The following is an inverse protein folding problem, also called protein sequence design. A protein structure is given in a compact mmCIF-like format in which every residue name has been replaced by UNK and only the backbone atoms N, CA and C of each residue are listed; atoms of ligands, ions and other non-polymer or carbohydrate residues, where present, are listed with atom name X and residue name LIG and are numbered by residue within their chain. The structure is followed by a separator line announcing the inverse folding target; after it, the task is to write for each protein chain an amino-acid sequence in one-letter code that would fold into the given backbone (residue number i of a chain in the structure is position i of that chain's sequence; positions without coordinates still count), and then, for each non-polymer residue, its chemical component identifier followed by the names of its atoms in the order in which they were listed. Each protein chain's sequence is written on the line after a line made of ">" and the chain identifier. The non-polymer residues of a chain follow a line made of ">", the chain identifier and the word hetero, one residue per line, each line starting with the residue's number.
data_IF_299488007791
#
_entry.id   IF_299488007791
#
_cell.length_a   1.000
_cell.length_b   1.000
_cell.length_c   1.000
_cell.angle_alpha   90.00
_cell.angle_beta   90.00
_cell.angle_gamma   90.00
#
_symmetry.space_group_name_H-M   'P 1'
#
loop_
_entity.id
_entity.type
_entity.pdbx_description
1 polymer ?
#
# COMPACT_ATOMS: atom_id res chain seq x y z
N UNK A 1 17.44 9.26 29.10
CA UNK A 1 16.99 8.85 27.65
C UNK A 1 16.65 7.29 27.52
N UNK A 2 15.23 7.00 27.82
CA UNK A 2 14.89 5.61 28.56
C UNK A 2 15.10 4.79 27.57
N UNK A 3 15.88 3.90 27.29
CA UNK A 3 15.35 2.93 26.32
C UNK A 3 14.04 2.17 26.11
N UNK A 4 12.95 2.16 25.81
CA UNK A 4 12.27 1.29 25.87
C UNK A 4 11.95 -0.11 25.43
N UNK A 5 12.10 -1.16 26.50
CA UNK A 5 12.44 -2.25 26.00
C UNK A 5 11.63 -2.13 25.36
N UNK A 6 10.81 -2.61 24.57
CA UNK A 6 10.02 -3.61 23.90
C UNK A 6 10.01 -4.78 23.97
N UNK A 7 8.98 -5.18 25.36
CA UNK A 7 8.68 -6.76 25.51
C UNK A 7 7.75 -7.32 23.95
N UNK A 8 8.30 -7.50 22.56
CA UNK A 8 7.90 -7.75 21.65
C UNK A 8 8.18 -9.27 22.44
N UNK A 9 7.01 -10.68 22.34
CA UNK A 9 7.09 -11.87 22.59
C UNK A 9 6.74 -12.49 21.10
N UNK A 10 7.78 -13.11 20.66
CA UNK A 10 7.51 -13.31 19.23
C UNK A 10 6.55 -14.62 18.72
N UNK A 11 6.20 -15.21 19.72
CA UNK A 11 4.73 -16.43 20.06
C UNK A 11 3.41 -15.92 18.68
N UNK A 12 2.99 -15.35 18.46
CA UNK A 12 1.49 -15.38 17.53
C UNK A 12 1.51 -14.59 16.32
N UNK A 13 2.32 -13.77 15.88
CA UNK A 13 2.18 -12.77 14.62
C UNK A 13 3.64 -12.23 13.79
N UNK A 14 4.15 -13.23 12.89
CA UNK A 14 5.18 -12.73 12.30
C UNK A 14 5.08 -12.22 10.64
N UNK A 15 4.83 -11.07 10.27
CA UNK A 15 5.04 -10.39 9.19
C UNK A 15 5.60 -11.32 8.17
N UNK A 16 4.39 -11.78 6.87
CA UNK A 16 4.30 -12.70 5.83
C UNK A 16 5.29 -12.00 4.81
N UNK A 17 5.21 -10.44 4.80
CA UNK A 17 6.41 -10.16 4.11
C UNK A 17 7.99 -10.00 4.40
N UNK A 18 8.80 -9.99 3.27
CA UNK A 18 10.12 -10.12 3.48
C UNK A 18 10.50 -9.19 3.98
N UNK A 19 10.14 -7.81 3.80
CA UNK A 19 10.38 -6.08 4.52
C UNK A 19 9.87 -6.24 5.70
N UNK A 20 8.72 -6.74 6.36
CA UNK A 20 8.02 -6.47 7.34
C UNK A 20 8.87 -7.37 8.40
N UNK A 21 9.35 -8.60 7.79
CA UNK A 21 10.12 -9.78 8.52
C UNK A 21 11.86 -8.70 9.20
N UNK A 22 12.13 -8.63 7.86
CA UNK A 22 13.30 -7.87 7.99
C UNK A 22 13.59 -6.41 9.31
N UNK A 23 12.39 -5.70 9.13
CA UNK A 23 12.13 -4.45 10.02
C UNK A 23 11.71 -5.02 11.16
N UNK A 24 11.46 -5.92 11.49
CA UNK A 24 11.57 -6.78 12.96
C UNK A 24 12.81 -7.59 13.41
N UNK A 25 13.27 -8.02 12.82
CA UNK A 25 14.86 -8.71 13.28
C UNK A 25 15.60 -7.04 13.62
N UNK A 26 15.75 -7.26 14.72
CA UNK A 26 16.99 -6.62 14.94
C UNK A 26 18.89 -6.81 14.95
N UNK A 27 18.54 -7.96 13.98
CA UNK A 27 19.92 -8.25 13.06
C UNK A 27 20.47 -7.40 12.44
N UNK A 28 22.30 -6.46 12.74
CA UNK A 28 23.10 -5.66 11.95
C UNK A 28 23.05 -6.51 10.38
N UNK A 29 22.34 -7.40 10.21
CA UNK A 29 22.34 -7.87 8.56
C UNK A 29 21.61 -7.31 8.09
N UNK A 30 20.13 -7.41 8.42
CA UNK A 30 19.11 -7.09 8.32
C UNK A 30 19.37 -5.38 7.76
N UNK A 31 19.54 -4.44 9.10
CA UNK A 31 19.81 -2.96 8.55
C UNK A 31 21.23 -3.27 7.59
N UNK A 32 22.07 -4.16 7.42
CA UNK A 32 22.77 -3.98 6.37
C UNK A 32 22.46 -4.34 5.03
N UNK A 33 21.41 -4.65 4.70
CA UNK A 33 20.67 -5.02 3.71
C UNK A 33 19.78 -3.96 2.91
N UNK A 34 19.32 -2.99 3.74
CA UNK A 34 18.44 -2.18 3.35
C UNK A 34 19.47 -0.87 3.21
N UNK A 35 20.05 -0.67 3.74
CA UNK A 35 21.52 0.38 3.33
C UNK A 35 21.45 -0.04 2.15
N UNK A 36 22.43 -1.21 1.95
CA UNK A 36 23.13 -1.92 0.73
C UNK A 36 22.07 -1.30 -0.26
N UNK A 37 20.77 -1.95 -0.31
CA UNK A 37 19.26 -2.28 -1.49
C UNK A 37 19.08 -0.55 -1.55
N UNK A 38 19.20 0.45 -0.47
CA UNK A 38 18.52 1.64 -0.75
C UNK A 38 19.63 2.36 -1.76
N UNK A 39 20.92 2.28 -1.14
CA UNK A 39 21.99 3.02 -1.66
C UNK A 39 22.13 2.36 -3.24
N UNK A 40 22.30 0.97 -3.58
CA UNK A 40 22.12 0.76 -5.13
C UNK A 40 21.26 1.10 -5.71
N UNK A 41 20.30 1.29 -5.13
CA UNK A 41 19.08 2.00 -6.05
C UNK A 41 18.75 4.07 -6.14
N UNK A 42 19.58 4.18 -5.62
CA UNK A 42 19.86 5.56 -5.49
C UNK A 42 21.02 5.75 -6.44
N UNK A 43 22.02 5.35 -6.46
CA UNK A 43 23.14 5.05 -7.11
C UNK A 43 22.58 4.62 -8.65
N UNK A 44 22.16 3.95 -8.86
CA UNK A 44 21.13 3.56 -10.22
C UNK A 44 20.72 4.36 -10.87
N UNK A 45 19.78 4.81 -10.05
CA UNK A 45 19.11 5.97 -10.26
C UNK A 45 19.45 7.68 -10.90
N UNK A 46 20.94 7.81 -10.48
CA UNK A 46 21.68 8.86 -10.61
C UNK A 46 22.32 8.69 -11.69
N UNK A 47 22.94 7.42 -11.99
CA UNK A 47 24.05 6.77 -13.03
C UNK A 47 23.26 6.77 -14.50
N UNK A 48 21.71 6.38 -14.48
CA UNK A 48 20.79 6.67 -15.77
C UNK A 48 20.11 7.56 -15.98
N UNK A 49 19.89 8.28 -14.87
CA UNK A 49 19.63 10.19 -14.95
C UNK A 49 20.82 10.69 -16.02
N UNK A 50 22.18 10.60 -15.41
CA UNK A 50 23.30 11.38 -15.98
C UNK A 50 23.23 10.53 -17.39
N UNK A 51 23.23 9.58 -17.94
CA UNK A 51 22.65 8.98 -19.16
C UNK A 51 21.88 9.17 -20.10
N UNK A 52 20.43 9.49 -19.61
CA UNK A 52 19.05 9.83 -20.16
C UNK A 52 19.48 11.09 -20.55
N UNK A 53 20.16 12.12 -19.47
CA UNK A 53 20.34 14.04 -19.63
C UNK A 53 21.26 14.05 -20.61
N UNK A 54 22.34 12.92 -20.85
CA UNK A 54 23.26 13.41 -22.06
C UNK A 54 22.98 13.27 -23.13
N UNK A 55 22.43 11.71 -23.47
CA UNK A 55 21.96 11.71 -24.55
C UNK A 55 20.99 12.63 -25.18
N UNK A 56 21.04 13.51 -26.71
CA UNK A 56 20.20 13.73 -27.65
C UNK A 56 19.53 13.86 -28.12
N UNK A 57 19.88 12.35 -29.00
CA UNK A 57 19.28 11.61 -29.63
C UNK A 57 18.16 10.92 -29.60
N UNK A 58 17.57 11.06 -28.75
CA UNK A 58 15.83 10.65 -28.17
C UNK A 58 15.05 11.11 -27.84
N UNK A 59 14.17 11.16 -28.26
CA UNK A 59 12.77 11.51 -28.81
C UNK A 59 12.13 12.32 -27.55
N UNK A 60 11.63 13.32 -27.47
CA UNK A 60 11.72 14.20 -25.99
C UNK A 60 10.30 13.40 -25.40
N UNK A 61 9.08 12.59 -25.44
CA UNK A 61 8.43 12.13 -24.66
C UNK A 61 9.36 10.69 -24.23
N UNK A 62 10.02 9.71 -24.81
CA UNK A 62 10.55 9.05 -24.25
C UNK A 62 11.58 9.13 -23.24
N UNK A 63 12.15 10.46 -23.67
CA UNK A 63 13.15 10.94 -22.09
C UNK A 63 12.23 11.41 -21.24
N UNK A 64 10.98 12.14 -21.28
CA UNK A 64 10.50 12.09 -20.01
C UNK A 64 10.17 11.16 -19.17
N UNK A 65 9.47 9.55 -19.88
CA UNK A 65 9.43 8.62 -19.28
C UNK A 65 10.26 8.16 -18.70
N UNK A 66 11.66 8.12 -18.99
CA UNK A 66 12.97 7.79 -18.74
C UNK A 66 13.29 8.09 -17.74
N UNK A 67 13.00 9.85 -17.64
CA UNK A 67 13.29 10.63 -16.41
C UNK A 67 12.61 10.41 -15.22
N UNK A 68 10.79 9.96 -15.67
CA UNK A 68 10.02 9.75 -14.45
C UNK A 68 10.22 8.49 -14.09
N UNK A 69 10.80 7.23 -14.77
CA UNK A 69 11.48 5.85 -14.21
C UNK A 69 12.49 6.19 -12.85
N UNK A 70 13.40 7.17 -13.79
CA UNK A 70 14.51 7.17 -12.41
C UNK A 70 14.54 7.75 -11.25
N UNK A 71 13.41 8.99 -11.17
CA UNK A 71 12.85 9.70 -10.11
C UNK A 71 12.63 8.71 -9.30
N UNK A 72 11.06 7.85 -10.08
CA UNK A 72 10.60 6.62 -8.83
C UNK A 72 11.89 6.08 -8.82
N UNK A 73 12.60 5.47 -8.94
CA UNK A 73 13.81 4.69 -8.46
C UNK A 73 14.26 5.37 -7.81
N UNK A 74 14.45 6.24 -7.57
CA UNK A 74 15.19 7.29 -6.36
C UNK A 74 14.20 7.45 -5.65
N UNK A 75 13.18 7.55 -5.31
CA UNK A 75 12.17 7.43 -4.14
C UNK A 75 12.11 6.32 -3.45
N UNK A 76 11.99 5.37 -4.57
CA UNK A 76 11.59 4.28 -4.05
C UNK A 76 12.87 3.22 -3.10
N UNK A 77 14.69 3.92 -3.61
CA UNK A 77 15.73 3.83 -2.67
C UNK A 77 15.60 4.57 -1.47
N UNK A 78 14.60 6.25 -1.52
CA UNK A 78 14.73 6.87 -0.31
C UNK A 78 13.54 6.16 0.74
N UNK A 79 12.08 5.38 -0.14
CA UNK A 79 11.35 5.27 0.39
C UNK A 79 11.79 3.53 1.35
N UNK A 80 13.16 3.46 1.08
CA UNK A 80 13.52 2.08 1.59
C UNK A 80 14.39 2.36 2.93
N UNK A 81 15.04 3.16 2.73
CA UNK A 81 15.61 4.10 3.16
C UNK A 81 14.77 4.82 4.82
N UNK A 82 13.29 5.32 4.12
CA UNK A 82 12.87 6.12 4.99
C UNK A 82 11.69 4.86 6.17
N UNK A 83 11.33 3.49 5.64
CA UNK A 83 11.42 2.52 6.52
C UNK A 83 11.93 2.34 7.46
N UNK A 84 13.56 2.14 7.10
CA UNK A 84 14.73 1.71 8.02
C UNK A 84 14.59 2.83 9.27
N UNK A 85 14.54 4.12 9.01
CA UNK A 85 14.78 5.28 9.88
C UNK A 85 13.26 5.39 11.06
N UNK A 86 12.32 5.06 10.14
CA UNK A 86 10.76 5.19 11.11
C UNK A 86 10.59 3.12 11.19
N UNK A 87 11.12 2.67 11.65
CA UNK A 87 11.09 1.36 12.22
C UNK A 87 10.49 1.74 13.30
N UNK A 88 10.40 2.48 13.71
CA UNK A 88 9.97 2.46 15.51
C UNK A 88 8.48 2.78 15.51
N UNK A 89 8.12 3.24 14.51
CA UNK A 89 6.47 3.25 14.25
C UNK A 89 6.00 2.04 13.65
N UNK A 90 6.51 1.26 12.77
CA UNK A 90 6.13 0.12 12.47
C UNK A 90 5.99 -0.96 13.30
N UNK A 91 7.24 -0.82 14.58
CA UNK A 91 7.04 -1.85 15.89
C UNK A 91 5.71 -1.53 16.72
N UNK A 92 5.59 -0.07 17.12
CA UNK A 92 4.42 0.37 17.87
C UNK A 92 3.19 0.00 16.87
N UNK A 93 3.02 -0.18 15.68
CA UNK A 93 2.19 -0.15 14.82
C UNK A 93 1.68 -2.45 15.26
N UNK A 94 2.67 -3.07 14.64
CA UNK A 94 2.41 -3.91 15.13
C UNK A 94 2.21 -4.87 16.67
N UNK A 95 2.83 -4.11 17.90
CA UNK A 95 2.35 -4.09 19.53
C UNK A 95 1.00 -3.98 19.33
N UNK A 96 0.45 -2.03 19.05
CA UNK A 96 -1.04 -2.35 19.28
C UNK A 96 -1.96 -3.36 18.09
N UNK A 97 -1.39 -3.54 17.29
CA UNK A 97 -2.45 -4.69 16.46
C UNK A 97 -2.61 -6.35 17.07
N UNK A 98 -1.37 -6.30 17.64
CA UNK A 98 -1.25 -7.91 18.81
C UNK A 98 -2.12 -7.63 19.95
N UNK A 99 -1.78 -6.56 20.67
CA UNK A 99 -2.87 -6.03 21.54
C UNK A 99 -4.40 -6.58 21.23
N UNK A 100 -4.93 -5.97 19.64
CA UNK A 100 -5.88 -5.75 19.96
C UNK A 100 -6.56 -7.53 19.09
N UNK A 101 -5.81 -7.91 18.18
CA UNK A 101 -5.77 -9.67 18.27
C UNK A 101 -6.10 -10.12 19.17
N UNK A 102 -4.93 -10.49 20.28
CA UNK A 102 -5.10 -11.30 21.01
C UNK A 102 -5.95 -11.02 22.21
N UNK A 103 -6.76 -10.19 22.31
CA UNK A 103 -8.27 -10.00 23.47
C UNK A 103 -9.77 -10.55 23.10
N UNK A 104 -9.31 -11.87 22.50
CA UNK A 104 -10.59 -12.78 21.90
C UNK A 104 -11.19 -12.73 20.70
N UNK A 105 -10.55 -12.34 19.75
CA UNK A 105 -10.96 -12.04 18.62
C UNK A 105 -9.82 -12.58 17.65
N UNK A 106 -9.17 -13.05 17.89
CA UNK A 106 -8.01 -13.54 16.74
C UNK A 106 -7.40 -14.61 16.10
N UNK A 107 -9.29 -15.71 16.38
CA UNK A 107 -9.74 -16.93 15.15
C UNK A 107 -9.48 -16.02 13.90
N UNK A 108 -10.97 -15.55 14.01
CA UNK A 108 -11.12 -14.43 13.05
C UNK A 108 -10.46 -13.83 12.08
N UNK A 109 -9.83 -12.81 12.53
CA UNK A 109 -8.86 -11.84 11.69
C UNK A 109 -7.62 -12.99 11.54
N UNK A 110 -7.13 -14.02 12.15
CA UNK A 110 -6.35 -14.70 11.51
C UNK A 110 -6.82 -15.14 10.19
N UNK A 111 -7.87 -15.96 10.19
CA UNK A 111 -8.51 -16.76 8.87
C UNK A 111 -8.24 -15.98 8.14
N UNK A 112 -8.73 -14.22 8.08
CA UNK A 112 -8.91 -13.54 7.32
C UNK A 112 -7.44 -13.10 6.69
N UNK A 113 -6.68 -12.88 7.62
CA UNK A 113 -5.11 -12.67 7.09
C UNK A 113 -4.58 -13.45 6.40
N UNK A 114 -4.88 -14.58 6.87
CA UNK A 114 -4.15 -16.17 5.90
C UNK A 114 -4.92 -16.65 5.20
N UNK A 115 -6.49 -15.85 4.31
CA UNK A 115 -6.79 -15.88 3.51
C UNK A 115 -6.10 -14.92 2.48
N UNK A 116 -6.00 -14.23 2.68
CA UNK A 116 -5.39 -12.71 1.77
C UNK A 116 -3.61 -12.81 2.01
N UNK A 117 -3.12 -12.97 2.67
CA UNK A 117 -1.62 -13.29 2.73
C UNK A 117 -1.61 -14.90 1.25
N UNK A 118 -2.55 -15.68 1.27
CA UNK A 118 -2.33 -16.22 0.33
C UNK A 118 -2.51 -16.01 -0.87
N UNK A 119 -3.42 -15.13 -1.34
CA UNK A 119 -3.92 -14.25 -2.26
C UNK A 119 -2.72 -13.94 -2.84
N UNK A 120 -2.34 -12.80 -1.86
CA UNK A 120 -1.02 -11.66 -2.20
C UNK A 120 0.25 -12.42 -2.99
N UNK A 121 0.26 -13.82 -1.87
CA UNK A 121 1.68 -14.38 -2.15
C UNK A 121 1.63 -14.84 -3.95
N UNK A 122 0.23 -15.22 -4.08
CA UNK A 122 0.01 -15.61 -5.91
C UNK A 122 0.64 -14.53 -6.56
N UNK A 123 -0.09 -13.54 -5.98
CA UNK A 123 0.08 -12.23 -6.92
C UNK A 123 1.39 -11.98 -7.38
N UNK A 124 2.58 -11.60 -5.88
CA UNK A 124 4.01 -11.27 -5.82
C UNK A 124 4.45 -11.90 -7.21
N UNK A 125 4.01 -14.08 -7.05
CA UNK A 125 4.34 -14.75 -8.22
C UNK A 125 4.67 -14.10 -9.73
N UNK A 126 2.95 -14.10 -9.90
CA UNK A 126 3.02 -13.44 -11.01
C UNK A 126 3.31 -12.00 -11.53
N UNK A 127 3.54 -11.21 -10.55
CA UNK A 127 4.03 -9.85 -10.58
C UNK A 127 5.66 -9.78 -10.99
N UNK A 128 6.26 -10.92 -10.43
CA UNK A 128 7.19 -11.18 -10.44
C UNK A 128 8.03 -11.88 -11.81
N UNK A 129 6.58 -12.53 -12.55
CA UNK A 129 6.84 -13.34 -14.28
C UNK A 129 6.58 -12.37 -15.23
N UNK A 130 5.75 -11.02 -14.73
CA UNK A 130 5.52 -10.21 -15.62
C UNK A 130 6.31 -9.19 -15.39
N UNK A 131 7.09 -8.67 -14.63
CA UNK A 131 8.55 -7.99 -14.49
C UNK A 131 9.65 -8.32 -15.10
N UNK A 132 9.81 -9.80 -15.26
CA UNK A 132 10.95 -11.29 -15.89
C UNK A 132 10.21 -10.71 -17.19
N UNK A 133 9.34 -11.01 -18.02
CA UNK A 133 8.42 -10.92 -19.33
C UNK A 133 9.28 -9.50 -19.68
N UNK A 134 8.63 -7.91 -19.49
CA UNK A 134 8.56 -6.72 -19.44
C UNK A 134 10.30 -6.57 -19.55
N UNK A 135 10.71 -6.60 -18.03
CA UNK A 135 12.47 -6.71 -18.71
C UNK A 135 12.94 -7.21 -20.05
N UNK A 136 12.87 -9.02 -20.01
CA UNK A 136 13.32 -9.47 -21.16
C UNK A 136 13.03 -8.90 -22.39
N UNK A 137 11.87 -8.87 -22.35
CA UNK A 137 11.74 -8.13 -24.21
C UNK A 137 11.79 -6.45 -24.38
N UNK A 138 11.70 -5.72 -23.12
CA UNK A 138 12.64 -4.37 -23.38
C UNK A 138 13.83 -4.67 -23.99
N UNK A 139 14.73 -5.33 -22.88
CA UNK A 139 16.15 -5.59 -23.20
C UNK A 139 16.27 -6.77 -24.75
N UNK A 140 15.46 -7.23 -25.05
CA UNK A 140 15.78 -7.64 -26.51
C UNK A 140 15.77 -6.53 -27.73
N UNK A 141 14.44 -5.46 -27.47
CA UNK A 141 14.36 -4.82 -28.42
C UNK A 141 15.12 -3.67 -28.99
N UNK A 142 15.67 -3.40 -27.50
CA UNK A 142 16.60 -2.05 -27.46
C UNK A 142 17.93 -2.45 -27.32
N UNK A 143 18.80 -3.66 -27.44
CA UNK A 143 19.65 -4.44 -26.95
C UNK A 143 20.38 -5.13 -27.73
N UNK A 144 19.54 -6.34 -27.57
CA UNK A 144 19.83 -7.62 -27.84
C UNK A 144 20.02 -7.67 -29.48
N UNK A 145 18.86 -7.19 -30.16
CA UNK A 145 18.93 -6.93 -31.66
C UNK A 145 19.96 -5.76 -32.29
N UNK A 146 20.93 -5.49 -31.30
CA UNK A 146 21.62 -4.26 -31.97
C UNK A 146 23.08 -4.60 -31.39
N UNK A 147 23.52 -5.10 -30.54
CA UNK A 147 24.71 -5.58 -29.96
C UNK A 147 25.32 -7.10 -30.23
N UNK A 148 23.92 -7.95 -30.10
CA UNK A 148 24.35 -9.37 -29.52
C UNK A 148 24.27 -9.89 -27.77
N UNK A 149 24.67 -10.96 -27.90
CA UNK A 149 24.76 -11.92 -26.67
C UNK A 149 25.94 -11.39 -26.03
N UNK A 150 26.18 -10.95 -25.43
CA UNK A 150 27.23 -10.54 -24.34
C UNK A 150 27.47 -11.29 -22.59
N UNK A 151 28.01 -11.47 -21.91
CA UNK A 151 27.78 -11.95 -20.44
C UNK A 151 28.10 -10.84 -19.73
N UNK A 152 28.34 -9.71 -20.12
CA UNK A 152 27.92 -8.01 -19.42
C UNK A 152 26.34 -8.13 -19.68
N UNK A 153 25.41 -8.56 -20.18
CA UNK A 153 23.96 -8.52 -20.94
C UNK A 153 23.32 -8.86 -19.48
N UNK A 154 24.16 -10.38 -19.00
CA UNK A 154 23.90 -11.41 -17.99
C UNK A 154 23.02 -10.39 -16.63
N UNK A 155 25.19 -9.98 -16.24
CA UNK A 155 25.08 -9.00 -14.78
C UNK A 155 23.98 -7.71 -14.73
N UNK A 156 23.73 -7.40 -16.34
CA UNK A 156 22.60 -6.14 -16.22
C UNK A 156 21.12 -6.50 -16.15
N UNK A 157 20.77 -7.49 -16.73
CA UNK A 157 19.41 -7.97 -16.39
C UNK A 157 19.24 -8.84 -15.27
N UNK A 158 20.38 -9.13 -14.56
CA UNK A 158 20.16 -9.55 -12.93
C UNK A 158 20.27 -8.37 -11.79
N UNK A 159 20.78 -7.37 -12.67
CA UNK A 159 20.90 -6.15 -11.72
C UNK A 159 19.46 -5.58 -11.68
N UNK A 160 19.05 -5.25 -13.11
CA UNK A 160 17.46 -4.60 -13.20
C UNK A 160 16.57 -5.78 -12.44
N UNK A 161 16.12 -6.80 -12.64
CA UNK A 161 15.64 -7.94 -11.95
C UNK A 161 15.46 -7.70 -10.53
N UNK A 162 16.79 -7.60 -10.03
CA UNK A 162 16.95 -7.59 -8.52
C UNK A 162 15.73 -6.53 -8.06
N UNK A 163 15.86 -4.79 -8.24
CA UNK A 163 15.78 -3.66 -8.17
C UNK A 163 13.89 -3.71 -8.75
N UNK A 164 13.22 -5.04 -9.80
CA UNK A 164 12.17 -4.98 -9.73
C UNK A 164 11.37 -5.95 -8.54
N UNK A 165 12.42 -6.78 -8.29
CA UNK A 165 12.04 -7.78 -7.11
C UNK A 165 11.97 -6.90 -5.83
N UNK A 166 12.93 -5.88 -5.53
CA UNK A 166 12.74 -4.63 -4.57
C UNK A 166 11.39 -3.92 -4.43
N UNK A 167 10.88 -3.33 -5.85
CA UNK A 167 9.75 -2.82 -5.95
C UNK A 167 8.33 -3.79 -6.06
N UNK A 168 8.51 -4.88 -6.23
CA UNK A 168 7.18 -5.75 -5.64
C UNK A 168 7.01 -6.16 -4.44
N UNK A 169 8.44 -6.38 -3.64
CA UNK A 169 8.80 -6.66 -2.24
C UNK A 169 8.05 -5.34 -1.39
N UNK A 170 8.05 -3.99 -2.18
CA UNK A 170 7.68 -2.97 -1.10
C UNK A 170 6.68 -2.55 -1.56
N UNK A 171 5.55 -3.03 -2.67
CA UNK A 171 3.63 -3.16 -3.08
C UNK A 171 3.67 -4.11 -2.23
N UNK A 172 3.86 -5.23 -1.95
CA UNK A 172 3.56 -6.35 -1.34
C UNK A 172 3.68 -6.25 0.17
N UNK A 173 4.55 -5.62 1.28
CA UNK A 173 4.99 -4.86 1.79
C UNK A 173 3.36 -3.97 2.33
N UNK A 174 3.12 -2.79 1.65
CA UNK A 174 1.61 -2.29 1.86
C UNK A 174 0.56 -2.60 1.62
N UNK A 175 0.47 -3.41 1.05
CA UNK A 175 -0.60 -4.14 0.95
C UNK A 175 -1.01 -4.97 2.00
N UNK A 176 0.02 -5.75 2.43
CA UNK A 176 0.00 -6.16 4.17
C UNK A 176 -0.19 -5.99 5.18
N UNK A 177 0.58 -4.53 4.73
CA UNK A 177 -0.68 -3.53 6.34
C UNK A 177 -1.50 -2.93 6.34
N UNK A 178 -1.99 -3.05 4.39
CA UNK A 178 -3.36 -2.53 4.81
C UNK A 178 -4.26 -3.89 5.01
N UNK A 179 -4.03 -5.01 5.01
CA UNK A 179 -4.70 -6.15 5.30
C UNK A 179 -4.98 -6.87 6.69
N UNK A 180 -3.50 -6.00 7.13
CA UNK A 180 -3.67 -6.57 9.15
C UNK A 180 -4.62 -5.13 9.38
N UNK A 181 -4.30 -3.98 8.75
CA UNK A 181 -4.99 -2.96 9.20
C UNK A 181 -6.89 -2.85 9.53
N UNK A 182 -7.24 -4.08 8.09
CA UNK A 182 -8.39 -4.50 7.67
C UNK A 182 -8.84 -5.29 8.82
N UNK A 183 -7.97 -6.33 8.95
CA UNK A 183 -8.63 -7.53 9.95
C UNK A 183 -8.45 -6.93 11.62
N UNK A 184 -8.53 -5.64 11.80
CA UNK A 184 -8.60 -5.27 13.39
C UNK A 184 -9.92 -4.99 13.41
N UNK A 185 -10.69 -4.62 12.19
CA UNK A 185 -11.75 -4.39 11.86
C UNK A 185 -13.16 -5.09 12.40
N UNK A 186 -12.36 -7.08 11.83
CA UNK A 186 -13.07 -7.68 12.10
C UNK A 186 -14.01 -7.91 13.23
N UNK A 187 -13.34 -8.01 14.72
CA UNK A 187 -13.63 -8.27 16.25
C UNK A 187 -14.67 -7.52 15.93
N UNK A 188 -14.47 -5.99 16.08
CA UNK A 188 -15.30 -5.03 16.01
C UNK A 188 -16.87 -5.26 15.00
N UNK A 189 -17.06 -5.60 14.03
CA UNK A 189 -18.15 -6.08 13.38
C UNK A 189 -18.91 -6.88 13.60
N UNK A 190 -18.18 -7.85 14.13
CA UNK A 190 -18.78 -8.82 14.66
C UNK A 190 -19.41 -8.81 15.95
N UNK A 191 -19.02 -7.87 17.13
CA UNK A 191 -19.14 -7.74 18.11
C UNK A 191 -20.51 -6.38 18.25
N UNK A 192 -20.41 -5.59 17.14
CA UNK A 192 -21.59 -4.47 16.92
C UNK A 192 -22.80 -5.31 16.13
N UNK A 193 -22.39 -6.45 15.57
CA UNK A 193 -23.37 -7.42 14.92
C UNK A 193 -24.26 -8.06 16.32
N UNK A 194 -23.39 -8.76 17.38
CA UNK A 194 -23.86 -9.05 18.48
C UNK A 194 -24.75 -8.53 19.13
N UNK A 195 -24.34 -7.12 19.62
CA UNK A 195 -24.81 -6.10 19.95
C UNK A 195 -26.52 -5.62 19.28
N UNK A 196 -26.48 -5.44 18.08
CA UNK A 196 -27.44 -5.17 16.92
C UNK A 196 -28.68 -6.45 17.58
N UNK A 197 -28.03 -7.65 17.29
CA UNK A 197 -28.93 -8.79 17.55
C UNK A 197 -29.63 -9.35 19.18
N UNK A 198 -28.47 -8.81 19.98
CA UNK A 198 -28.68 -9.46 21.12
C UNK A 198 -29.88 -8.54 22.42
N UNK A 199 -30.00 -7.05 21.34
CA UNK A 199 -31.00 -6.04 22.30
C UNK A 199 -32.20 -6.49 22.63
N UNK A 200 -33.32 -7.51 22.23
CA UNK A 200 -34.09 -8.56 22.55
C UNK A 200 -33.86 -9.00 23.88
N UNK A 201 -32.79 -9.56 24.60
CA UNK A 201 -32.40 -10.32 25.51
C UNK A 201 -31.62 -10.27 26.44
N UNK A 202 -30.70 -8.91 26.28
CA UNK A 202 -29.62 -8.37 27.15
C UNK A 202 -30.06 -7.91 28.44
N UNK A 203 -29.65 -7.31 29.31
CA UNK A 203 -29.52 -6.01 30.21
C UNK A 203 -28.85 -5.30 29.76
N UNK A 204 -29.28 -3.99 30.32
CA UNK A 204 -28.91 -2.83 30.36
C UNK A 204 -27.80 -1.94 30.56
N UNK A 205 -26.98 -3.00 31.81
CA UNK A 205 -25.79 -2.83 32.06
C UNK A 205 -24.63 -3.74 31.22
N UNK A 206 -25.08 -4.56 30.90
CA UNK A 206 -23.88 -5.33 29.48
C UNK A 206 -24.34 -4.90 28.06
N UNK A 207 -25.25 -4.28 28.17
CA UNK A 207 -24.98 -3.03 26.31
C UNK A 207 -24.24 -1.62 26.64
N UNK A 208 -24.40 -0.79 28.08
CA UNK A 208 -23.00 -0.09 27.97
C UNK A 208 -21.89 -0.21 28.56
N UNK A 209 -21.64 -1.39 29.04
CA UNK A 209 -20.23 -1.98 29.08
C UNK A 209 -19.57 -2.46 27.91
N UNK A 210 -20.40 -2.89 27.04
CA UNK A 210 -20.12 -3.63 25.47
C UNK A 210 -19.66 -2.21 24.81
N UNK A 211 -20.84 -1.03 24.85
CA UNK A 211 -20.75 -0.43 23.68
C UNK A 211 -19.50 0.54 24.35
N UNK A 212 -19.19 1.06 25.64
CA UNK A 212 -17.56 0.86 25.88
C UNK A 212 -16.74 0.57 25.57
N UNK A 213 -16.33 -0.75 25.61
CA UNK A 213 -15.76 -1.54 25.13
C UNK A 213 -15.24 -1.57 23.89
N UNK A 214 -16.17 -1.30 22.85
CA UNK A 214 -16.32 -1.13 21.16
C UNK A 214 -15.25 -0.19 20.57
N UNK A 215 -16.23 1.46 21.59
CA UNK A 215 -15.27 2.53 21.54
C UNK A 215 -13.83 2.58 21.52
N UNK A 216 -13.50 1.83 23.08
CA UNK A 216 -12.25 2.07 23.59
C UNK A 216 -11.09 0.98 22.02
N UNK A 217 -11.65 0.12 21.95
CA UNK A 217 -11.04 -0.84 20.36
C UNK A 217 -10.93 0.36 19.68
N UNK A 218 -11.94 0.76 18.85
CA UNK A 218 -12.14 1.61 17.70
C UNK A 218 -10.85 2.37 17.60
N UNK A 219 -11.08 2.88 19.41
CA UNK A 219 -10.12 4.43 19.32
C UNK A 219 -8.48 3.86 19.35
N UNK A 220 -8.12 2.33 19.93
CA UNK A 220 -6.99 1.77 19.66
C UNK A 220 -6.77 1.65 17.82
N UNK A 221 -7.47 0.81 17.75
CA UNK A 221 -7.54 0.96 15.91
C UNK A 221 -7.06 2.04 15.09
N UNK A 222 -7.60 3.29 15.42
CA UNK A 222 -7.28 4.67 14.90
C UNK A 222 -5.75 5.00 15.23
N UNK A 223 -5.61 4.74 16.71
CA UNK A 223 -4.27 4.90 16.92
C UNK A 223 -3.12 4.08 16.08
N UNK A 224 -3.42 3.13 15.79
CA UNK A 224 -3.20 2.09 15.02
C UNK A 224 -2.60 2.38 13.83
N UNK A 225 -3.85 2.88 13.19
CA UNK A 225 -3.33 3.64 11.72
C UNK A 225 -3.07 4.02 11.57
N UNK A 226 -2.98 5.38 12.96
CA UNK A 226 -2.32 6.86 12.72
C UNK A 226 -0.50 6.29 12.35
N UNK A 227 -0.09 5.38 13.34
CA UNK A 227 1.17 5.07 13.05
C UNK A 227 1.46 4.45 11.79
N UNK A 228 0.51 3.53 11.55
CA UNK A 228 1.07 2.89 9.97
C UNK A 228 0.72 3.78 8.80
N UNK A 229 -0.19 5.02 8.86
CA UNK A 229 -0.18 5.93 7.97
C UNK A 229 1.02 7.24 7.71
N UNK A 230 1.31 6.88 8.60
CA UNK A 230 2.78 7.93 8.98
C UNK A 230 4.12 7.24 7.88
N UNK A 231 3.78 6.06 8.72
CA UNK A 231 5.11 4.89 8.42
C UNK A 231 4.81 4.79 6.72
N UNK A 232 3.68 4.61 6.35
CA UNK A 232 3.76 4.63 5.21
C UNK A 232 3.31 5.53 3.88
N UNK A 233 2.89 6.35 4.62
CA UNK A 233 2.63 8.19 3.85
C UNK A 233 3.69 8.51 2.39
N UNK A 234 5.00 8.45 2.59
CA UNK A 234 5.77 8.45 1.68
C UNK A 234 6.24 7.69 0.57
N UNK A 235 5.73 6.06 0.75
CA UNK A 235 5.61 4.87 0.32
C UNK A 235 4.12 5.13 -0.61
N UNK A 236 3.15 5.35 0.04
CA UNK A 236 2.22 6.01 -0.92
C UNK A 236 1.95 6.78 -1.67
N UNK A 237 2.70 7.91 -1.51
CA UNK A 237 2.58 9.18 -2.55
C UNK A 237 3.25 8.53 -4.08
N UNK A 238 4.96 8.31 -3.15
CA UNK A 238 5.33 7.10 -4.47
C UNK A 238 5.09 6.32 -5.18
N UNK A 239 3.96 5.66 -4.96
CA UNK A 239 3.23 4.90 -5.38
C UNK A 239 2.43 5.19 -6.76
N UNK A 240 1.66 6.22 -6.32
CA UNK A 240 0.68 6.98 -6.62
C UNK A 240 1.39 7.31 -8.10
N UNK A 241 2.16 8.05 -7.79
CA UNK A 241 3.06 9.19 -8.51
C UNK A 241 3.66 8.57 -9.72
N UNK A 242 4.23 7.49 -9.37
CA UNK A 242 4.81 6.39 -10.71
C UNK A 242 3.83 5.65 -11.39
N UNK A 243 2.90 5.01 -10.77
CA UNK A 243 1.81 4.67 -11.62
C UNK A 243 1.32 5.38 -12.57
N UNK A 244 0.65 6.37 -11.82
CA UNK A 244 -0.25 7.09 -12.88
C UNK A 244 0.85 8.07 -13.78
N UNK A 245 1.47 7.80 -13.50
CA UNK A 245 2.93 8.90 -14.25
C UNK A 245 3.18 7.53 -15.59
N UNK A 246 3.02 6.40 -15.21
CA UNK A 246 3.63 5.17 -15.76
C UNK A 246 2.22 5.15 -16.76
N UNK A 247 1.41 4.92 -16.47
CA UNK A 247 0.41 4.90 -17.15
C UNK A 247 -0.11 5.49 -18.16
N UNK A 248 -0.14 6.84 -17.86
CA UNK A 248 -0.03 8.24 -18.87
C UNK A 248 1.11 8.12 -19.84
N UNK A 249 2.30 7.49 -19.77
CA UNK A 249 3.38 7.42 -20.42
C UNK A 249 3.11 6.01 -21.75
N UNK A 250 2.69 4.95 -20.95
CA UNK A 250 2.34 4.14 -21.75
C UNK A 250 1.22 4.26 -22.51
N UNK A 251 0.25 5.27 -22.22
CA UNK A 251 -1.26 5.09 -22.76
C UNK A 251 -0.94 6.04 -24.17
N UNK A 252 0.26 6.90 -23.83
CA UNK A 252 0.73 8.25 -24.69
C UNK A 252 1.18 7.34 -25.90
N UNK A 253 2.59 6.17 -25.51
CA UNK A 253 3.32 5.12 -26.62
C UNK A 253 2.68 4.65 -27.26
N UNK A 254 1.01 4.02 -27.10
CA UNK A 254 0.03 3.38 -27.93
C UNK A 254 -0.43 4.20 -29.15
N UNK A 255 -0.74 5.16 -28.32
CA UNK A 255 -1.20 6.38 -30.05
C UNK A 255 0.45 7.13 -31.07
N UNK A 256 1.18 6.66 -30.86
CA UNK A 256 2.24 6.84 -32.06
C UNK A 256 1.84 5.85 -32.92
N UNK A 257 1.67 6.71 -34.05
CA UNK A 257 1.65 6.11 -34.78
C UNK A 257 2.94 5.10 -35.91
N UNK A 258 4.38 5.12 -35.75
CA UNK A 258 5.07 4.54 -36.25
C UNK A 258 5.15 3.53 -35.48
N UNK A 259 4.23 2.83 -34.56
CA UNK A 259 4.60 1.68 -34.20
C UNK A 259 4.13 -0.05 -34.80
N UNK A 260 4.87 -0.79 -34.94
CA UNK A 260 4.56 -1.90 -34.94
C UNK A 260 3.29 -2.39 -34.30
N UNK A 261 2.72 -3.04 -34.58
CA UNK A 261 1.95 -3.88 -34.28
C UNK A 261 1.94 -5.14 -33.12
N UNK A 262 3.53 -5.71 -33.19
CA UNK A 262 3.79 -6.13 -31.68
C UNK A 262 3.99 -4.98 -30.67
N UNK A 263 4.73 -3.80 -31.38
CA UNK A 263 5.07 -3.15 -30.06
C UNK A 263 3.69 -2.22 -29.29
N UNK A 264 2.49 -2.29 -30.40
CA UNK A 264 1.07 -1.39 -29.49
C UNK A 264 0.41 -2.79 -28.82
N UNK A 265 0.77 -4.20 -28.96
CA UNK A 265 0.31 -5.13 -28.54
C UNK A 265 1.15 -5.52 -27.20
N UNK A 266 2.33 -5.19 -27.14
CA UNK A 266 3.41 -5.16 -25.70
C UNK A 266 2.75 -4.22 -24.66
N UNK A 267 2.25 -2.47 -25.23
CA UNK A 267 1.97 -1.41 -24.67
C UNK A 267 0.64 -1.76 -23.61
N UNK A 268 -0.19 -2.51 -24.80
CA UNK A 268 -1.71 -2.64 -23.91
C UNK A 268 -1.19 -3.91 -22.99
N UNK A 269 -0.23 -4.68 -22.50
CA UNK A 269 0.08 -6.06 -22.07
C UNK A 269 0.46 -5.21 -20.83
N UNK A 270 1.41 -3.96 -21.09
CA UNK A 270 2.42 -3.15 -19.94
C UNK A 270 0.73 -2.33 -19.13
N UNK A 271 0.24 -2.00 -19.88
CA UNK A 271 -0.59 -0.63 -19.35
C UNK A 271 -1.95 -1.75 -18.59
N UNK A 272 -2.10 -2.54 -18.58
CA UNK A 272 -3.23 -3.77 -18.31
C UNK A 272 -2.29 -4.13 -16.51
N UNK A 273 -0.96 -4.63 -16.76
CA UNK A 273 0.04 -5.07 -16.03
C UNK A 273 -0.09 -3.96 -15.22
N UNK A 274 0.63 -3.24 -15.19
CA UNK A 274 0.69 -1.76 -14.22
C UNK A 274 -0.74 -1.12 -13.80
N UNK A 275 -1.57 -1.15 -14.05
CA UNK A 275 -3.47 -0.82 -14.25
C UNK A 275 -3.62 -1.96 -12.99
N UNK A 276 -3.28 -3.36 -12.98
CA UNK A 276 -3.71 -4.25 -11.61
C UNK A 276 -2.81 -3.79 -10.29
N UNK A 277 -1.58 -3.15 -10.61
CA UNK A 277 -0.78 -2.94 -9.22
C UNK A 277 -1.48 -2.14 -8.93
N UNK A 278 -1.96 -0.88 -9.46
CA UNK A 278 -2.49 0.32 -8.97
C UNK A 278 -3.98 -0.05 -8.52
N UNK A 279 -4.84 -0.93 -9.11
CA UNK A 279 -6.02 -1.55 -8.98
C UNK A 279 -5.97 -2.32 -7.31
N UNK A 280 -5.36 -3.28 -7.19
CA UNK A 280 -5.40 -4.21 -5.99
C UNK A 280 -4.24 -3.13 -5.04
N UNK A 281 -3.34 -2.18 -4.85
CA UNK A 281 -2.92 -1.43 -3.52
C UNK A 281 -3.98 -0.35 -3.03
N UNK A 282 -4.78 -0.03 -3.99
CA UNK A 282 -5.61 1.38 -4.28
C UNK A 282 -6.81 0.49 -3.56
N UNK A 283 -7.51 -0.80 -3.79
CA UNK A 283 -8.43 -1.26 -3.20
C UNK A 283 -8.37 -1.98 -1.73
N UNK A 284 -6.87 -1.92 -1.60
CA UNK A 284 -6.57 -2.55 -0.09
C UNK A 284 -6.36 -1.09 0.70
N UNK A 285 -5.83 0.14 -0.14
CA UNK A 285 -5.94 1.47 0.91
C UNK A 285 -7.52 1.47 1.30
N UNK A 286 -8.50 1.55 0.08
CA UNK A 286 -9.72 2.12 0.14
C UNK A 286 -10.48 1.33 1.28
N UNK A 287 -10.60 0.04 1.36
CA UNK A 287 -11.30 -0.40 1.96
C UNK A 287 -11.18 -0.52 2.92
N UNK A 288 -9.64 -0.06 3.68
CA UNK A 288 -9.40 0.57 5.36
C UNK A 288 -10.34 1.85 5.43
N UNK A 289 -10.24 2.51 4.59
CA UNK A 289 -11.43 3.77 4.93
C UNK A 289 -13.28 3.51 4.61
N UNK A 290 -13.51 2.50 3.92
CA UNK A 290 -14.55 2.09 4.18
C UNK A 290 -14.97 0.94 4.85
N UNK A 291 -14.25 0.52 5.84
CA UNK A 291 -14.29 -0.37 6.98
C UNK A 291 -15.01 0.41 8.14
N UNK A 292 -14.01 1.56 8.16
CA UNK A 292 -14.17 2.58 9.09
C UNK A 292 -15.43 3.67 9.28
N UNK A 293 -15.71 3.76 7.71
CA UNK A 293 -17.38 4.53 7.32
C UNK A 293 -18.37 3.53 7.63
N UNK A 294 -18.44 2.31 6.91
CA UNK A 294 -19.16 0.93 7.29
C UNK A 294 -19.91 0.90 9.35
N UNK A 295 -18.61 1.11 9.66
CA UNK A 295 -18.60 0.90 11.57
C UNK A 295 -19.87 2.58 11.82
N UNK A 296 -19.81 3.89 11.00
CA UNK A 296 -20.54 4.60 11.68
C UNK A 296 -22.02 3.71 11.32
N UNK A 297 -22.38 3.57 10.20
CA UNK A 297 -23.68 3.12 10.11
C UNK A 297 -24.28 2.23 10.80
N UNK A 298 -23.32 1.34 11.24
CA UNK A 298 -24.01 -0.11 12.49
C UNK A 298 -23.78 1.15 13.58
N UNK A 299 -23.14 1.74 14.34
CA UNK A 299 -22.96 2.76 15.50
C UNK A 299 -24.58 3.53 15.49
N UNK A 300 -24.96 3.99 14.47
CA UNK A 300 -25.76 5.06 14.12
C UNK A 300 -27.21 4.15 14.45
N UNK A 301 -27.18 2.97 13.56
CA UNK A 301 -27.92 2.31 13.91
C UNK A 301 -28.57 1.40 15.33
N UNK A 302 -27.48 1.18 15.82
CA UNK A 302 -27.42 0.95 17.52
C UNK A 302 -27.97 2.17 18.43
N UNK A 303 -28.13 3.33 17.84
CA UNK A 303 -28.45 4.47 18.90
C UNK A 303 -29.80 4.26 18.48
N UNK A 304 -30.50 4.20 17.54
CA UNK A 304 -31.64 4.18 17.10
C UNK A 304 -32.43 2.89 18.12
N UNK A 305 -31.79 1.82 18.11
CA UNK A 305 -32.16 0.61 18.81
C UNK A 305 -32.00 0.90 20.20
N UNK A 306 -31.15 1.48 21.02
CA UNK A 306 -30.95 1.57 22.30
C UNK A 306 -31.66 3.19 23.07
N UNK A 307 -31.95 3.94 21.69
CA UNK A 307 -32.55 5.06 22.13
C UNK A 307 -33.67 5.15 23.89
N UNK A 308 -34.13 4.23 23.84
CA UNK A 308 -34.91 3.58 24.77
C UNK A 308 -34.84 3.42 26.69
N UNK A 309 -33.48 2.80 26.36
CA UNK A 309 -32.88 1.67 27.38
C UNK A 309 -31.97 2.92 28.27
N UNK A 310 -31.22 3.17 27.87
CA UNK A 310 -30.96 4.13 28.76
C UNK A 310 -29.61 5.08 28.79
N UNK A 311 -29.62 6.25 29.19
CA UNK A 311 -29.26 7.83 29.17
C UNK A 311 -27.46 7.68 29.26
N UNK A 312 -26.41 6.76 30.12
CA UNK A 312 -25.39 6.74 29.88
C UNK A 312 -25.31 5.95 28.70
N UNK A 313 -25.44 4.83 28.45
CA UNK A 313 -25.59 4.12 26.82
C UNK A 313 -25.50 5.10 25.81
N UNK A 314 -26.53 5.76 25.50
CA UNK A 314 -27.01 6.96 24.57
C UNK A 314 -26.06 8.03 24.56
N UNK A 315 -25.59 8.01 25.79
CA UNK A 315 -24.26 8.77 25.82
C UNK A 315 -23.11 8.55 25.15
N UNK A 316 -22.97 7.21 25.71
CA UNK A 316 -21.07 6.89 25.07
C UNK A 316 -21.54 6.22 23.46
N UNK A 317 -22.63 5.66 23.30
CA UNK A 317 -23.20 5.66 21.54
C UNK A 317 -22.67 7.08 21.13
N UNK A 318 -23.52 8.31 21.92
CA UNK A 318 -23.91 9.75 20.57
C UNK A 318 -21.62 10.18 20.69
N UNK A 319 -20.95 9.92 21.99
CA UNK A 319 -19.31 9.97 21.88
C UNK A 319 -18.92 9.24 20.84
N UNK A 320 -19.32 8.13 20.65
CA UNK A 320 -18.57 6.93 19.62
C UNK A 320 -19.02 7.43 18.06
N UNK A 321 -20.13 7.81 17.97
CA UNK A 321 -20.62 8.66 16.82
C UNK A 321 -20.04 9.76 16.11
N UNK A 322 -19.79 10.71 17.14
CA UNK A 322 -19.27 11.78 16.98
C UNK A 322 -17.62 11.80 16.75
N UNK A 323 -17.14 10.49 17.48
CA UNK A 323 -15.49 10.27 16.72
C UNK A 323 -15.39 9.68 15.83
N UNK A 324 -16.24 8.81 15.18
CA UNK A 324 -16.24 8.08 13.79
C UNK A 324 -16.59 8.97 12.53
N UNK A 325 -17.12 9.96 12.84
CA UNK A 325 -18.16 11.27 12.09
C UNK A 325 -16.88 12.00 11.34
N UNK A 326 -15.57 12.13 12.40
CA UNK A 326 -14.78 12.59 12.09
C UNK A 326 -14.08 12.18 10.54
N UNK A 327 -14.36 11.24 9.55
CA UNK A 327 -14.20 10.52 8.93
C UNK A 327 -12.21 10.98 8.43
N UNK A 328 -11.56 10.45 9.59
CA UNK A 328 -10.13 10.77 9.75
C UNK A 328 -9.40 9.68 9.76
N UNK A 329 -10.50 8.63 9.36
CA UNK A 329 -9.86 6.91 9.42
C UNK A 329 -9.39 6.45 8.26
N UNK A 330 -8.14 5.92 7.95
CA UNK A 330 -7.64 5.79 6.64
C UNK A 330 -5.91 5.85 6.69
N UNK A 331 -5.83 5.61 5.60
CA UNK A 331 -4.07 6.17 4.28
C UNK A 331 -4.36 6.91 4.32
N UNK A 332 -3.57 8.00 4.18
CA UNK A 332 -3.17 9.66 3.54
C UNK A 332 -2.03 9.45 1.92
N UNK A 333 -2.71 10.51 1.50
CA UNK A 333 -1.72 10.71 0.11
C UNK A 333 -0.78 11.88 0.57
N UNK A 334 0.27 11.77 0.67
CA UNK A 334 1.31 12.39 1.48
C UNK A 334 1.12 13.44 2.77
N UNK A 335 0.08 12.95 3.25
CA UNK A 335 -0.29 13.28 4.75
C UNK A 335 -1.60 14.47 4.61
N UNK A 336 -2.00 14.92 3.35
CA UNK A 336 -3.34 15.77 3.01
C UNK A 336 -4.38 15.10 2.61
N UNK A 337 -4.32 14.20 2.16
CA UNK A 337 -5.72 13.70 1.60
C UNK A 337 -5.91 12.74 1.97
N UNK A 338 -7.22 11.89 2.42
CA UNK A 338 -7.53 10.48 2.72
C UNK A 338 -7.50 10.00 1.43
N UNK A 339 -7.07 8.61 1.21
CA UNK A 339 -7.42 7.83 0.30
C UNK A 339 -8.66 7.33 0.30
N UNK A 340 -9.48 8.06 -0.10
CA UNK A 340 -11.49 7.49 0.11
C UNK A 340 -11.41 7.08 -1.99
N UNK A 341 -12.68 6.72 -1.55
CA UNK A 341 -13.15 6.30 -3.11
C UNK A 341 -13.67 7.47 -3.73
N UNK A 342 -13.89 8.89 -3.44
CA UNK A 342 -13.73 9.99 -4.39
C UNK A 342 -12.42 10.37 -4.78
N UNK A 343 -11.33 10.27 -3.82
CA UNK A 343 -9.72 10.63 -3.89
C UNK A 343 -9.55 9.74 -5.06
N UNK A 344 -9.48 8.50 -4.95
CA UNK A 344 -9.10 7.65 -6.39
C UNK A 344 -10.02 7.87 -7.80
N UNK A 345 -11.56 8.34 -7.29
CA UNK A 345 -12.21 8.81 -8.67
C UNK A 345 -11.86 10.23 -9.18
N UNK A 346 -11.11 11.26 -8.47
CA UNK A 346 -10.90 12.60 -8.57
C UNK A 346 -9.73 12.27 -9.64
N UNK A 347 -8.17 11.33 -8.85
CA UNK A 347 -7.24 11.20 -9.36
C UNK A 347 -7.37 10.67 -11.01
N UNK A 348 -8.24 9.51 -10.82
CA UNK A 348 -8.19 8.80 -11.99
C UNK A 348 -9.18 9.68 -12.92
N UNK A 349 -9.88 11.04 -13.20
CA UNK A 349 -10.54 11.66 -13.80
C UNK A 349 -9.03 13.04 -14.20
N UNK A 350 -8.17 13.06 -13.71
CA UNK A 350 -6.95 13.91 -13.56
C UNK A 350 -5.76 13.34 -14.28
N UNK A 351 -5.61 11.72 -14.24
CA UNK A 351 -4.59 10.69 -14.84
C UNK A 351 -5.43 10.81 -16.38
N UNK A 352 -6.68 10.60 -16.18
CA UNK A 352 -7.27 10.56 -18.04
C UNK A 352 -7.41 11.64 -18.79
N UNK A 353 -7.39 12.79 -18.10
CA UNK A 353 -7.40 14.17 -18.54
C UNK A 353 -5.85 14.69 -18.84
N UNK A 354 -4.96 14.39 -18.01
CA UNK A 354 -3.62 14.78 -18.57
C UNK A 354 -3.23 13.74 -19.83
N UNK A 355 -3.57 12.43 -19.59
CA UNK A 355 -3.51 11.47 -20.74
C UNK A 355 -3.68 11.46 -22.11
N UNK A 356 -4.73 12.13 -22.07
CA UNK A 356 -5.52 12.41 -23.10
C UNK A 356 -4.85 14.23 -23.69
N UNK A 357 -4.54 14.90 -23.20
CA UNK A 357 -3.98 16.81 -23.17
C UNK A 357 -2.48 15.95 -24.09
N UNK A 358 -1.73 15.07 -23.09
CA UNK A 358 -0.40 15.21 -23.92
C UNK A 358 -0.09 15.23 -24.86
N UNK A 359 -0.49 14.15 -25.73
CA UNK A 359 0.08 14.44 -27.26
C UNK A 359 -0.26 15.91 -27.94
N UNK A 360 -1.19 16.56 -27.27
CA UNK A 360 -1.62 18.28 -27.85
C UNK A 360 -0.22 18.95 -27.45
N UNK A 361 0.32 19.03 -26.32
CA UNK A 361 1.47 19.67 -25.46
C UNK A 361 2.97 19.19 -26.28
N UNK A 362 2.85 18.31 -27.51
CA UNK A 362 4.65 17.55 -27.19
C UNK A 362 4.28 17.65 -29.34
N UNK A 363 3.35 17.40 -29.57
CA UNK A 363 3.33 18.25 -31.21
C UNK A 363 3.41 19.91 -31.38
#
# INVERSE_FOLDING_TARGET
>A
MDEIKSTYSPSQFEPSSLLGWSLLRKKVFSHLMFWIASASLISRAFYRFSIVVMNKEVETMTKYGQLLNQLCTLCLGLTIMHFEFNRPLYIKYLDCYQTIVNNNFGKASLKFVNKWGKIVRVWVIFAFLYELITIATFEYLYIFKKTGFTANMFLLVSFFSFTQLLYILTIQFIIECCIYTQSTFIPINTLLDTLLHQNQQSTQLDINRMAKLTRVHYTKIIKSIRYIDKFLTYAILVFYLYFIGHCIFVFNEFFQVSGSIYWRLYNVFRFFGESSYLVLTTYHLVRVHQLSVQMFAKVYDLSYSLASDSFEAVNEINLFLFRIDRNDVGFTFAGLCLVSPSFVSSLASIALTLGLALPNFID
#
